data_IF_632207929303
#
_entry.id   IF_632207929303
#
_cell.length_a   1.000
_cell.length_b   1.000
_cell.length_c   1.000
_cell.angle_alpha   90.00
_cell.angle_beta   90.00
_cell.angle_gamma   90.00
#
_symmetry.space_group_name_H-M   'P 1'
#
loop_
_entity.id
_entity.type
_entity.pdbx_description
1 polymer ?
#
# COMPACT_ATOMS: atom_id res chain seq x y z
N UNK A 1 -14.06 -12.44 -2.40
CA UNK A 1 -13.23 -12.21 -1.08
C UNK A 1 -12.61 -13.42 -1.16
N UNK A 2 -12.43 -14.29 -0.68
CA UNK A 2 -11.93 -15.62 -0.62
C UNK A 2 -10.99 -16.15 -1.48
N UNK A 3 -11.18 -16.06 -2.59
CA UNK A 3 -10.48 -16.05 -3.93
C UNK A 3 -9.41 -15.58 -4.00
N UNK A 4 -9.67 -14.10 -3.70
CA UNK A 4 -7.76 -13.44 -3.49
C UNK A 4 -7.01 -13.59 -2.36
N UNK A 5 -7.67 -13.98 -1.47
CA UNK A 5 -7.17 -13.90 -0.51
C UNK A 5 -6.07 -15.15 -0.63
N UNK A 6 -6.52 -16.38 -1.13
CA UNK A 6 -5.84 -17.55 -1.58
C UNK A 6 -4.74 -17.23 -2.33
N UNK A 7 -4.67 -16.35 -3.18
CA UNK A 7 -3.67 -15.69 -4.14
C UNK A 7 -2.86 -14.66 -3.94
N UNK A 8 -3.24 -13.42 -3.71
CA UNK A 8 -2.36 -12.76 -3.82
C UNK A 8 -1.96 -12.28 -1.66
N UNK A 9 -3.20 -12.89 -1.03
CA UNK A 9 -2.77 -12.46 0.53
C UNK A 9 -1.64 -13.41 0.87
N UNK A 10 -1.91 -14.81 1.15
CA UNK A 10 -1.36 -15.68 2.11
C UNK A 10 -0.23 -16.12 1.30
N UNK A 11 0.18 -16.45 -0.09
CA UNK A 11 1.52 -16.98 -0.77
C UNK A 11 2.22 -15.34 -0.92
N UNK A 12 1.61 -14.55 -1.04
CA UNK A 12 2.52 -13.42 -1.40
C UNK A 12 3.12 -13.23 0.40
N UNK A 13 2.93 -13.43 1.41
CA UNK A 13 2.97 -12.95 2.19
C UNK A 13 4.14 -14.31 3.47
N UNK A 14 3.57 -15.27 2.42
CA UNK A 14 4.85 -16.78 3.00
C UNK A 14 6.04 -16.54 1.71
N UNK A 15 5.92 -15.57 1.14
CA UNK A 15 6.96 -15.39 0.34
C UNK A 15 7.76 -14.48 1.04
N UNK A 16 7.79 -13.00 1.47
CA UNK A 16 8.02 -12.26 1.93
C UNK A 16 8.38 -12.66 3.33
N UNK A 17 7.74 -13.70 4.02
CA UNK A 17 8.24 -14.18 5.32
C UNK A 17 9.48 -15.11 5.14
N UNK A 18 9.83 -15.84 3.79
CA UNK A 18 10.91 -16.35 3.32
C UNK A 18 12.18 -15.62 3.31
N UNK A 19 11.75 -14.31 2.97
CA UNK A 19 13.01 -13.63 2.98
C UNK A 19 13.38 -12.91 3.92
N UNK A 20 12.79 -12.91 5.29
CA UNK A 20 12.82 -12.08 6.44
C UNK A 20 11.98 -11.24 7.23
N UNK A 21 11.30 -11.18 6.47
CA UNK A 21 9.59 -9.79 7.10
C UNK A 21 8.52 -10.80 7.81
N UNK A 22 8.66 -9.38 8.87
CA UNK A 22 7.47 -10.05 9.51
C UNK A 22 6.14 -9.75 8.69
N UNK A 23 5.42 -10.83 8.05
CA UNK A 23 4.30 -10.44 6.61
C UNK A 23 3.09 -10.78 7.29
N UNK A 24 2.16 -9.26 7.26
CA UNK A 24 0.79 -10.22 7.81
C UNK A 24 -0.38 -9.17 6.24
N UNK A 25 -1.27 -9.96 6.88
CA UNK A 25 -2.26 -10.40 5.36
C UNK A 25 -3.59 -9.21 5.91
N UNK A 26 -4.13 -7.82 5.65
CA UNK A 26 -4.90 -7.34 6.33
C UNK A 26 -6.23 -7.63 5.49
N UNK A 27 -7.09 -7.81 6.77
CA UNK A 27 -8.27 -8.23 6.33
C UNK A 27 -9.45 -6.80 6.36
N UNK A 28 -9.57 -5.82 5.37
CA UNK A 28 -9.71 -5.20 5.55
C UNK A 28 -11.70 -5.01 4.87
N UNK A 29 -12.63 -3.78 5.67
CA UNK A 29 -14.24 -3.92 5.41
C UNK A 29 -14.23 -3.76 3.97
N UNK A 30 -15.28 -4.58 3.16
CA UNK A 30 -15.66 -4.44 1.94
C UNK A 30 -17.19 -3.50 1.95
N UNK A 31 -18.04 -3.43 1.08
CA UNK A 31 -19.36 -3.19 0.72
C UNK A 31 -20.04 -4.30 1.92
N UNK A 32 -20.93 -3.49 2.45
CA UNK A 32 -21.35 -2.31 2.27
C UNK A 32 -20.73 -1.02 2.79
N UNK A 33 -19.52 -1.45 3.41
CA UNK A 33 -18.57 -0.19 3.58
C UNK A 33 -18.20 0.60 3.05
N UNK A 34 -17.70 1.96 2.79
CA UNK A 34 -17.00 2.83 2.48
C UNK A 34 -15.34 2.19 1.90
N UNK A 35 -14.93 3.03 1.03
CA UNK A 35 -13.39 2.86 0.44
C UNK A 35 -12.36 3.84 1.94
N UNK A 36 -12.94 4.90 2.35
CA UNK A 36 -12.26 5.44 3.93
C UNK A 36 -12.38 4.49 4.82
N UNK A 37 -13.36 3.74 5.11
CA UNK A 37 -13.28 2.78 6.27
C UNK A 37 -12.93 1.68 6.42
N UNK A 38 -12.46 1.53 5.01
CA UNK A 38 -11.39 0.11 3.95
C UNK A 38 -10.08 0.63 4.44
N UNK A 39 -9.76 1.66 4.42
CA UNK A 39 -8.09 2.56 4.31
C UNK A 39 -8.24 2.84 6.13
N UNK A 40 -9.16 3.06 6.89
CA UNK A 40 -8.96 3.20 8.10
C UNK A 40 -8.66 1.60 8.82
N UNK A 41 -8.93 0.53 8.23
CA UNK A 41 -8.55 -0.64 8.64
C UNK A 41 -7.35 -1.15 8.30
N UNK A 42 -6.88 -0.39 6.97
CA UNK A 42 -5.50 -0.51 7.15
C UNK A 42 -4.61 0.30 7.84
N UNK A 43 -4.67 1.78 8.18
CA UNK A 43 -4.18 2.41 9.01
C UNK A 43 -4.09 2.02 10.94
N UNK A 44 -5.15 1.35 11.19
CA UNK A 44 -4.94 0.78 12.44
C UNK A 44 -4.04 -0.45 12.28
N UNK A 45 -4.54 -1.55 11.16
CA UNK A 45 -3.38 -2.39 11.23
C UNK A 45 -2.08 -2.37 11.10
N UNK A 46 -1.81 -1.10 10.74
CA UNK A 46 0.22 -0.87 10.39
C UNK A 46 0.31 -0.19 12.17
N UNK A 47 -0.68 0.57 13.09
CA UNK A 47 -0.51 1.01 14.06
C UNK A 47 -0.23 0.18 15.03
N UNK A 48 -1.29 -1.14 14.85
CA UNK A 48 -0.79 -2.58 15.46
C UNK A 48 0.60 -3.05 15.29
N UNK A 49 0.84 -2.83 14.73
CA UNK A 49 2.50 -3.51 14.07
C UNK A 49 3.37 -2.28 14.46
N UNK A 50 2.87 -1.57 14.36
CA UNK A 50 3.74 -0.48 14.85
C UNK A 50 4.23 -0.75 16.48
N UNK A 51 3.29 -0.51 16.91
CA UNK A 51 3.22 -0.81 18.44
C UNK A 51 3.42 -2.47 19.65
N UNK A 52 3.41 -2.90 17.85
CA UNK A 52 4.02 -4.08 18.46
C UNK A 52 5.39 -4.72 17.97
N UNK A 53 6.08 -3.65 17.55
CA UNK A 53 7.21 -3.85 16.80
C UNK A 53 8.54 -4.39 17.58
N UNK A 54 8.73 -4.53 18.76
CA UNK A 54 9.31 -4.85 19.73
C UNK A 54 9.28 -6.61 20.10
N UNK A 55 7.83 -7.02 19.55
CA UNK A 55 7.38 -8.55 20.30
C UNK A 55 7.57 -9.05 18.94
N UNK A 56 7.84 -8.29 17.40
CA UNK A 56 8.07 -9.29 16.61
C UNK A 56 9.39 -8.63 15.78
N UNK A 57 10.35 -8.08 17.11
CA UNK A 57 11.54 -8.00 16.57
C UNK A 57 11.88 -7.26 14.99
N UNK A 58 10.98 -6.06 14.64
CA UNK A 58 11.28 -5.27 13.92
C UNK A 58 11.47 -3.76 14.29
N UNK A 59 12.28 -3.07 13.34
CA UNK A 59 12.00 -1.37 13.47
C UNK A 59 10.62 -1.07 13.39
N UNK A 60 10.30 -0.12 14.49
CA UNK A 60 8.69 0.38 14.31
C UNK A 60 9.08 1.41 12.98
N UNK A 61 10.25 1.86 12.70
CA UNK A 61 10.46 2.87 11.14
C UNK A 61 10.62 1.65 9.83
N UNK A 62 10.72 0.40 10.08
CA UNK A 62 10.36 -0.61 8.53
C UNK A 62 9.39 -0.95 8.38
N UNK A 63 8.40 -0.28 8.03
CA UNK A 63 6.53 -0.99 7.59
C UNK A 63 6.71 -0.32 6.86
N UNK A 64 6.43 -1.03 5.88
CA UNK A 64 6.06 -1.18 4.58
C UNK A 64 4.65 -1.79 4.20
N UNK A 65 3.43 -0.99 3.03
CA UNK A 65 2.13 -1.18 2.73
C UNK A 65 2.99 -2.07 1.11
N UNK A 66 2.10 -3.46 0.94
CA UNK A 66 2.09 -3.50 -0.52
C UNK A 66 0.38 -4.11 -0.85
N UNK A 67 -0.07 -3.53 -1.84
CA UNK A 67 -1.64 -3.75 -2.26
C UNK A 67 -1.84 -3.72 -3.85
N UNK A 68 -2.52 -4.68 -3.91
CA UNK A 68 -2.75 -5.22 -5.29
C UNK A 68 -4.46 -4.97 -5.71
N UNK A 69 -4.50 -4.17 -7.12
CA UNK A 69 -5.54 -3.46 -7.47
C UNK A 69 -6.30 -2.74 -6.35
N UNK A 70 -7.49 -3.09 -6.33
CA UNK A 70 -8.49 -2.29 -4.93
C UNK A 70 -7.45 -2.36 -3.30
N UNK A 71 -6.64 -3.61 -2.77
CA UNK A 71 -5.89 -3.37 -2.25
C UNK A 71 -4.75 -2.27 -1.79
N UNK A 72 -4.37 -2.59 -3.30
CA UNK A 72 -3.20 -0.88 -3.77
C UNK A 72 -3.66 0.43 -3.58
N UNK A 73 -5.28 0.87 -4.59
CA UNK A 73 -5.17 1.65 -4.09
C UNK A 73 -6.26 2.34 -2.60
N UNK A 74 -6.34 1.32 -1.90
CA UNK A 74 -6.14 1.39 -0.17
C UNK A 74 -5.35 1.62 0.68
N UNK A 75 -4.32 1.15 -0.16
CA UNK A 75 -2.68 2.14 0.26
C UNK A 75 -2.38 3.37 0.68
N UNK A 76 -2.91 3.93 -0.92
CA UNK A 76 -2.82 4.89 -1.47
C UNK A 76 -3.72 5.61 -0.95
N UNK A 77 -5.09 5.72 -0.58
CA UNK A 77 -5.87 6.39 -0.22
C UNK A 77 -5.65 6.58 1.54
N UNK A 78 -5.04 5.52 2.35
CA UNK A 78 -4.39 5.59 3.55
C UNK A 78 -3.34 6.65 3.95
N UNK A 79 -2.18 6.65 2.62
CA UNK A 79 -1.17 7.17 2.55
C UNK A 79 -1.46 8.92 2.49
N UNK A 80 -2.80 9.30 1.47
CA UNK A 80 -3.12 10.19 1.19
C UNK A 80 -3.86 11.34 2.15
N UNK A 81 -4.82 10.28 2.72
CA UNK A 81 -6.10 10.72 3.87
C UNK A 81 -5.98 10.53 5.81
N UNK A 82 -5.16 9.33 5.06
CA UNK A 82 -5.60 8.38 6.64
C UNK A 82 -4.29 8.78 7.46
N UNK A 83 -3.05 9.12 6.91
CA UNK A 83 -1.54 8.94 7.34
C UNK A 83 -1.70 9.19 8.86
N UNK A 84 -0.51 9.20 9.51
CA UNK A 84 0.14 9.91 10.94
C UNK A 84 -0.97 9.44 11.78
N UNK A 85 -1.52 10.69 12.12
CA UNK A 85 -3.14 10.15 13.75
C UNK A 85 -4.45 9.84 13.70
N UNK A 86 -4.54 10.74 12.25
CA UNK A 86 -5.68 10.51 11.33
C UNK A 86 -6.08 8.96 12.08
N UNK A 87 -7.42 9.26 12.81
CA UNK A 87 -8.39 7.69 12.83
C UNK A 87 -9.81 8.06 12.57
N UNK A 88 -10.38 7.01 13.13
CA UNK A 88 -12.16 6.66 12.76
C UNK A 88 -12.60 8.42 12.91
N UNK A 89 -12.51 9.20 14.10
CA UNK A 89 -13.15 10.27 14.25
C UNK A 89 -13.50 11.53 12.99
N UNK A 90 -12.21 11.04 12.08
CA UNK A 90 -12.11 11.50 10.43
C UNK A 90 -13.63 11.33 9.93
N UNK A 91 -14.28 10.30 10.00
CA UNK A 91 -15.32 9.68 9.36
C UNK A 91 -17.00 9.89 10.10
N UNK A 92 -16.30 9.87 11.62
CA UNK A 92 -17.98 9.81 12.15
C UNK A 92 -17.41 9.65 13.76
N UNK A 93 -18.44 10.84 14.78
CA UNK A 93 -18.25 10.89 16.02
C UNK A 93 -18.64 10.12 16.58
N UNK A 94 -19.21 8.83 16.35
CA UNK A 94 -19.13 7.63 17.41
C UNK A 94 -18.02 6.82 17.77
N UNK A 95 -17.08 7.45 16.66
CA UNK A 95 -15.80 6.71 16.94
C UNK A 95 -15.00 6.96 18.81
N UNK A 96 -14.75 5.78 19.22
CA UNK A 96 -14.26 6.21 20.33
C UNK A 96 -12.62 5.60 20.17
N UNK A 97 -11.52 6.87 20.49
CA UNK A 97 -10.12 6.50 20.17
C UNK A 97 -9.53 5.88 21.12
N UNK A 98 -8.29 4.62 21.14
CA UNK A 98 -7.96 3.97 22.01
C UNK A 98 -6.40 4.20 21.87
N UNK A 99 -5.59 3.01 22.68
CA UNK A 99 -3.96 3.38 22.53
C UNK A 99 -3.55 3.39 21.10
N UNK A 100 -4.26 2.67 20.24
CA UNK A 100 -3.57 2.19 18.69
C UNK A 100 -3.69 3.36 17.96
N UNK A 101 -4.59 4.58 18.73
CA UNK A 101 -5.25 6.00 17.45
C UNK A 101 -3.39 6.54 18.41
N UNK A 102 -2.98 6.54 19.16
CA UNK A 102 -1.91 7.44 19.28
C UNK A 102 -0.66 7.07 18.79
N UNK A 103 -0.42 5.82 17.92
CA UNK A 103 0.66 5.74 17.10
C UNK A 103 0.02 6.14 15.60
N UNK A 104 1.75 6.46 15.03
CA UNK A 104 1.76 6.67 13.58
C UNK A 104 1.34 5.68 12.58
N UNK A 105 0.17 6.14 11.37
CA UNK A 105 -0.09 4.99 10.51
C UNK A 105 0.84 5.05 9.59
N UNK A 106 1.48 6.02 9.28
CA UNK A 106 2.86 6.43 8.03
C UNK A 106 3.56 4.86 7.64
N UNK A 107 4.05 4.85 6.89
CA UNK A 107 4.75 3.64 6.24
C UNK A 107 6.25 4.43 5.67
N UNK A 108 7.39 3.33 5.24
CA UNK A 108 8.68 3.61 4.71
C UNK A 108 8.37 3.78 3.43
N UNK A 109 7.28 2.83 2.90
CA UNK A 109 7.04 2.64 1.47
C UNK A 109 5.78 1.85 1.25
N UNK A 110 5.53 2.37 -0.13
CA UNK A 110 4.70 1.18 -0.77
C UNK A 110 4.41 0.66 -1.86
N UNK A 111 3.92 -0.51 -2.31
CA UNK A 111 3.76 -1.41 -3.20
C UNK A 111 2.82 -1.54 -3.77
N UNK A 112 2.17 -0.90 -5.06
CA UNK A 112 1.57 -0.45 -5.94
C UNK A 112 1.70 -1.40 -6.91
N UNK A 113 0.35 -2.89 -6.82
CA UNK A 113 0.83 -3.61 -7.67
C UNK A 113 -0.84 -3.83 -8.48
N UNK A 114 -0.38 -3.56 -9.96
CA UNK A 114 -1.66 -3.02 -10.38
C UNK A 114 -2.71 -2.00 -9.76
N UNK A 115 -1.73 -0.95 -9.31
CA UNK A 115 -2.95 0.32 -8.67
C UNK A 115 -2.13 1.25 -8.85
N UNK A 116 -2.67 2.52 -8.58
CA UNK A 116 -2.82 3.78 -8.40
C UNK A 116 -3.56 4.45 -7.31
N UNK A 117 -2.88 5.58 -7.05
CA UNK A 117 -2.86 6.53 -6.07
C UNK A 117 -4.49 7.20 -6.39
N UNK A 118 -5.62 7.32 -5.89
CA UNK A 118 -6.76 7.78 -6.66
C UNK A 118 -8.43 6.69 -5.93
N UNK A 119 -9.50 6.51 -6.49
CA UNK A 119 -10.55 6.36 -6.46
C UNK A 119 -10.79 4.90 -6.98
N UNK A 120 -11.36 3.97 -6.86
CA UNK A 120 -11.62 2.72 -8.21
C UNK A 120 -12.05 3.09 -8.93
N UNK A 121 -11.16 2.91 -10.28
CA UNK A 121 -11.65 2.96 -11.96
C UNK A 121 -11.13 4.00 -12.02
N UNK A 122 -10.40 5.40 -11.27
CA UNK A 122 -10.01 6.77 -11.69
C UNK A 122 -8.52 6.44 -10.60
N UNK A 123 -7.59 6.68 -11.91
CA UNK A 123 -6.26 7.20 -11.05
C UNK A 123 -6.11 8.71 -10.61
N UNK A 124 -5.59 9.35 -10.02
CA UNK A 124 -4.70 10.93 -9.68
C UNK A 124 -4.00 11.16 -10.40
N UNK A 125 -3.97 12.02 -11.17
CA UNK A 125 -2.84 12.75 -11.65
C UNK A 125 -2.78 14.03 -11.26
N UNK A 126 -2.85 14.28 -9.78
CA UNK A 126 -2.95 15.80 -8.95
C UNK A 126 -1.89 16.07 -8.16
N UNK A 127 -0.61 16.33 -9.32
CA UNK A 127 0.77 16.69 -9.26
C UNK A 127 0.54 17.79 -7.96
N UNK A 128 -0.23 18.58 -7.42
CA UNK A 128 0.16 19.68 -6.66
C UNK A 128 -0.63 18.96 -5.42
N UNK A 129 -1.67 17.94 -5.02
CA UNK A 129 -2.27 17.14 -4.13
C UNK A 129 -0.94 16.62 -3.19
N UNK A 130 -0.24 15.46 -4.80
CA UNK A 130 0.84 14.95 -4.24
C UNK A 130 2.23 15.65 -3.57
N UNK A 131 2.53 16.99 -3.99
CA UNK A 131 3.73 17.71 -3.55
C UNK A 131 2.85 18.43 -2.26
N UNK A 132 1.69 18.70 -1.73
CA UNK A 132 1.41 19.12 -0.38
C UNK A 132 1.32 17.56 0.55
N UNK A 133 1.36 16.44 0.14
CA UNK A 133 1.01 15.57 0.76
C UNK A 133 2.18 14.89 1.00
N UNK A 134 2.46 13.66 2.01
CA UNK A 134 3.52 13.40 2.65
C UNK A 134 3.77 11.90 2.23
N UNK A 135 2.98 11.69 0.89
CA UNK A 135 2.97 10.21 0.83
C UNK A 135 4.81 9.71 0.57
N UNK A 136 4.91 8.57 1.00
CA UNK A 136 6.23 7.64 1.01
C UNK A 136 6.90 7.38 -0.48
N UNK A 137 7.89 7.04 -0.64
CA UNK A 137 8.53 6.61 -1.66
C UNK A 137 7.64 5.41 -2.28
N UNK A 138 7.42 5.01 -3.58
CA UNK A 138 6.26 4.27 -4.32
C UNK A 138 7.02 3.55 -5.08
N UNK A 139 6.90 2.22 -4.97
CA UNK A 139 6.94 0.97 -6.03
C UNK A 139 5.64 0.96 -6.86
N UNK A 140 5.67 0.98 -8.03
CA UNK A 140 4.65 0.94 -8.73
C UNK A 140 5.17 -0.79 -9.74
N UNK A 141 4.15 -1.54 -9.89
CA UNK A 141 4.09 -3.01 -11.00
C UNK A 141 2.99 -2.71 -11.50
N UNK A 142 3.46 -3.21 -12.95
CA UNK A 142 1.53 -3.51 -13.75
C UNK A 142 1.86 -3.67 -15.44
N UNK A 143 0.92 -4.64 -15.76
CA UNK A 143 1.45 -5.21 -17.09
C UNK A 143 1.16 -4.22 -18.45
N UNK A 144 1.52 -3.59 -19.14
CA UNK A 144 0.78 -3.45 -20.27
C UNK A 144 -0.47 -3.89 -20.92
N UNK A 145 -0.62 -5.33 -20.82
CA UNK A 145 -1.92 -5.64 -21.54
C UNK A 145 -2.95 -5.38 -20.26
N UNK A 146 -2.83 -4.66 -18.88
CA UNK A 146 -3.78 -4.19 -17.98
C UNK A 146 -4.86 -2.94 -18.98
N UNK A 147 -6.17 -3.63 -18.87
CA UNK A 147 -7.36 -2.70 -19.10
C UNK A 147 -6.63 -1.15 -18.59
N UNK A 148 -6.33 -0.91 -17.66
CA UNK A 148 -6.07 0.22 -16.41
C UNK A 148 -4.50 0.83 -17.14
N UNK A 149 -4.02 0.30 -17.81
CA UNK A 149 -2.37 0.26 -17.85
C UNK A 149 -2.30 1.72 -18.01
N UNK A 150 -2.89 3.24 -19.14
CA UNK A 150 -2.72 3.92 -18.91
C UNK A 150 -2.57 4.81 -17.62
N UNK A 151 -3.52 4.56 -17.17
CA UNK A 151 -3.94 5.23 -15.56
C UNK A 151 -2.95 5.12 -14.70
N UNK A 152 -2.11 3.82 -14.61
CA UNK A 152 -0.83 3.36 -14.06
C UNK A 152 0.17 4.16 -14.31
N UNK A 153 0.72 4.46 -15.56
CA UNK A 153 1.45 4.96 -16.09
C UNK A 153 1.30 6.58 -16.05
N UNK A 154 0.00 7.16 -16.35
CA UNK A 154 0.02 8.39 -15.55
C UNK A 154 -0.12 8.71 -14.25
N UNK A 155 -0.36 7.90 -13.15
CA UNK A 155 -0.49 8.27 -11.88
C UNK A 155 1.02 7.93 -11.28
N UNK A 156 1.85 7.46 -11.84
CA UNK A 156 2.99 7.12 -11.66
C UNK A 156 4.15 8.57 -12.19
N UNK A 157 3.70 9.20 -13.30
CA UNK A 157 4.78 9.94 -13.97
C UNK A 157 4.35 11.25 -12.76
N UNK A 158 2.64 11.48 -12.58
CA UNK A 158 2.31 12.47 -11.82
C UNK A 158 2.75 12.63 -10.46
N UNK A 159 3.31 11.19 -9.84
CA UNK A 159 3.97 11.30 -8.36
C UNK A 159 5.45 11.60 -8.55
N UNK A 160 6.04 11.18 -10.07
CA UNK A 160 7.22 11.48 -10.24
C UNK A 160 7.60 13.12 -10.48
N UNK A 161 7.00 13.42 -10.79
CA UNK A 161 6.67 15.13 -11.05
C UNK A 161 6.69 15.45 -10.02
N UNK A 162 5.94 15.04 -8.71
CA UNK A 162 5.69 15.79 -7.58
C UNK A 162 7.17 15.40 -6.80
N UNK A 163 8.14 14.99 -7.22
CA UNK A 163 9.29 14.76 -6.12
C UNK A 163 9.49 13.57 -5.55
N UNK A 164 8.28 12.83 -5.90
CA UNK A 164 8.02 11.37 -4.62
C UNK A 164 9.39 10.43 -5.61
N UNK A 165 10.35 9.77 -4.60
CA UNK A 165 10.84 9.10 -5.56
C UNK A 165 10.39 7.49 -5.75
N UNK A 166 10.32 6.89 -6.77
CA UNK A 166 9.49 5.73 -7.31
C UNK A 166 10.31 4.93 -7.95
N UNK A 167 10.07 3.22 -7.93
CA UNK A 167 10.69 2.74 -9.02
C UNK A 167 9.27 2.23 -9.67
N UNK A 168 9.36 2.10 -10.98
CA UNK A 168 8.29 1.57 -12.01
C UNK A 168 8.69 0.32 -13.09
N UNK A 169 7.84 -0.69 -12.61
CA UNK A 169 7.88 -1.91 -13.59
C UNK A 169 6.92 -2.01 -14.11
N UNK A 170 7.51 -1.88 -15.59
CA UNK A 170 6.43 -2.27 -16.57
C UNK A 170 6.36 -4.21 -17.06
N UNK A 171 5.63 -4.80 -17.16
CA UNK A 171 5.82 -6.28 -17.32
C UNK A 171 4.88 -6.83 -18.68
N UNK A 172 5.74 -6.63 -19.70
CA UNK A 172 5.56 -6.55 -21.35
C UNK A 172 4.07 -8.25 -21.38
N UNK A 173 3.16 -8.19 -21.83
CA UNK A 173 2.26 -9.19 -22.07
C UNK A 173 1.34 -9.26 -20.84
N UNK A 174 1.54 -9.01 -19.56
CA UNK A 174 1.13 -8.97 -18.88
C UNK A 174 -0.11 -8.17 -18.36
N UNK A 175 -1.51 -9.18 -18.06
CA UNK A 175 -2.60 -8.55 -17.52
C UNK A 175 -3.34 -8.74 -16.16
N UNK A 176 -3.90 -7.78 -15.73
CA UNK A 176 -4.56 -7.66 -14.32
C UNK A 176 -4.51 -8.58 -13.66
N UNK A 177 -4.26 -8.89 -12.27
CA UNK A 177 -4.19 -9.69 -11.44
C UNK A 177 -2.72 -10.78 -11.69
N UNK A 178 -1.44 -10.40 -11.96
CA UNK A 178 -0.65 -11.28 -12.32
C UNK A 178 0.08 -11.27 -11.12
N UNK A 179 0.18 -10.84 -10.35
CA UNK A 179 0.51 -10.91 -9.00
C UNK A 179 1.19 -11.55 -8.45
N UNK A 180 0.34 -13.14 -8.37
CA UNK A 180 0.87 -13.75 -7.73
C UNK A 180 1.18 -15.79 -8.56
N UNK A 181 1.35 -14.98 -9.37
CA UNK A 181 1.83 -15.77 -10.45
C UNK A 181 3.17 -15.55 -11.32
N UNK A 182 3.43 -14.00 -11.16
CA UNK A 182 4.75 -13.43 -11.72
C UNK A 182 5.75 -13.09 -10.35
N UNK A 183 6.79 -14.10 -9.89
CA UNK A 183 7.60 -13.58 -9.18
C UNK A 183 8.67 -12.59 -9.01
N UNK A 184 9.20 -11.99 -10.21
CA UNK A 184 9.47 -10.45 -10.60
C UNK A 184 9.71 -9.54 -10.02
N UNK A 185 8.55 -9.31 -9.80
CA UNK A 185 8.05 -8.26 -9.06
C UNK A 185 7.86 -7.99 -7.71
N UNK A 186 7.91 -8.89 -7.36
CA UNK A 186 8.43 -9.51 -5.66
C UNK A 186 9.81 -9.20 -5.00
N UNK A 187 10.96 -9.76 -6.17
CA UNK A 187 12.38 -9.79 -5.78
C UNK A 187 12.47 -8.25 -6.17
N UNK A 188 12.13 -7.74 -6.80
CA UNK A 188 12.05 -6.23 -7.30
C UNK A 188 11.74 -5.60 -6.20
N UNK A 189 10.28 -6.00 -5.69
CA UNK A 189 9.68 -4.84 -4.24
C UNK A 189 10.83 -5.20 -3.15
N UNK A 190 11.25 -6.28 -2.94
CA UNK A 190 12.42 -6.98 -1.99
C UNK A 190 13.65 -6.10 -2.14
N UNK A 191 14.22 -6.12 -2.62
CA UNK A 191 15.21 -4.90 -3.41
C UNK A 191 15.04 -3.83 -2.75
N UNK A 192 14.40 -3.17 -3.42
CA UNK A 192 13.30 -1.56 -3.04
C UNK A 192 13.12 -1.24 -1.92
N UNK A 193 12.87 -2.23 -0.62
CA UNK A 193 12.56 -1.91 0.54
C UNK A 193 13.46 -1.95 1.36
N UNK A 194 14.51 -3.14 0.95
CA UNK A 194 15.79 -3.01 1.44
C UNK A 194 16.90 -1.56 1.22
N UNK A 195 16.84 -1.22 0.03
CA UNK A 195 17.53 -0.01 -0.26
C UNK A 195 16.56 1.12 0.63
N UNK A 196 15.88 1.53 0.41
CA UNK A 196 14.79 2.76 1.29
C UNK A 196 14.78 2.19 2.84
N UNK A 197 14.72 1.24 3.41
CA UNK A 197 14.80 0.76 4.97
C UNK A 197 16.44 1.08 5.27
N UNK A 198 17.20 0.59 4.51
CA UNK A 198 18.71 1.24 4.59
C UNK A 198 19.18 2.95 4.89
N UNK A 199 18.20 3.60 4.15
CA UNK A 199 18.31 4.95 4.73
C UNK A 199 17.67 5.15 5.84
N UNK A 200 16.57 5.02 6.60
CA UNK A 200 15.75 5.07 7.56
C UNK A 200 16.66 5.57 9.16
#
# INVERSE_FOLDING_TARGET
GDVYKRQEGTPVAQWFARHGYQAFVVNYRVRPYTMEEGSLDLARAIRFVRRHAADYGINPNDIASVGFSAGGILCGDEALNFDELINGTALTSDYRPDELDEVSANVCTIGMIYAFYGRLSVASTDVEKFKSSKIPPTFFAYGTRDPFYRQFHACANAVREAGVEIEEHEYEGMPHGFGYTHEEWMISFDRWMTEIMSNN
#
